data_IF_482907229697
#
_entry.id   IF_482907229697
#
_cell.length_a   1.000
_cell.length_b   1.000
_cell.length_c   1.000
_cell.angle_alpha   90.00
_cell.angle_beta   90.00
_cell.angle_gamma   90.00
#
_symmetry.space_group_name_H-M   'P 1'
#
loop_
_entity.id
_entity.type
_entity.pdbx_description
1 polymer ?
#
# COMPACT_ATOMS: atom_id res chain seq x y z
N UNK A 1 -32.18 12.89 -5.34
CA UNK A 1 -32.22 11.48 -4.56
C UNK A 1 -31.21 11.20 -4.26
N UNK A 2 -30.49 11.18 -5.40
CA UNK A 2 -28.98 10.96 -5.53
C UNK A 2 -27.76 11.36 -4.46
N UNK A 3 -27.97 12.95 -4.37
CA UNK A 3 -27.27 13.27 -4.06
C UNK A 3 -27.22 13.64 -2.64
N UNK A 4 -28.69 13.11 -1.94
CA UNK A 4 -28.81 13.22 -0.57
C UNK A 4 -28.19 11.60 -0.12
N UNK A 5 -28.51 11.24 -0.62
CA UNK A 5 -27.97 9.67 -0.51
C UNK A 5 -26.24 9.93 -0.63
N UNK A 6 -25.44 10.14 -0.95
CA UNK A 6 -24.02 10.72 -1.12
C UNK A 6 -23.57 11.69 0.00
N UNK A 7 -24.28 12.54 -0.13
CA UNK A 7 -23.70 13.53 1.51
C UNK A 7 -24.43 12.78 2.44
N UNK A 8 -25.12 12.08 2.87
CA UNK A 8 -25.38 11.16 3.98
C UNK A 8 -24.11 10.39 4.51
N UNK A 9 -23.98 9.76 3.13
CA UNK A 9 -22.37 9.02 3.04
C UNK A 9 -21.27 9.49 3.59
N UNK A 10 -21.03 10.62 2.79
CA UNK A 10 -19.91 11.34 3.20
C UNK A 10 -20.04 11.86 4.33
N UNK A 11 -21.07 12.53 5.04
CA UNK A 11 -21.23 12.87 6.28
C UNK A 11 -21.04 11.63 7.71
N UNK A 12 -21.55 10.53 7.21
CA UNK A 12 -21.15 9.23 7.73
C UNK A 12 -19.44 8.99 8.04
N UNK A 13 -18.82 9.35 6.98
CA UNK A 13 -17.60 8.80 6.94
C UNK A 13 -16.68 9.64 7.44
N UNK A 14 -17.22 10.98 7.55
CA UNK A 14 -16.04 11.93 7.95
C UNK A 14 -16.13 11.79 9.95
N UNK A 15 -17.66 11.43 10.28
CA UNK A 15 -17.48 11.03 11.50
C UNK A 15 -16.71 10.51 12.17
N UNK A 16 -15.79 9.60 12.00
CA UNK A 16 -14.65 8.99 13.08
C UNK A 16 -13.55 9.77 12.84
N UNK A 17 -13.13 10.22 12.01
CA UNK A 17 -12.14 11.23 11.86
C UNK A 17 -12.69 12.22 12.76
N UNK A 18 -13.16 13.60 12.39
CA UNK A 18 -14.14 14.03 13.18
C UNK A 18 -13.88 13.51 14.96
N UNK A 19 -14.62 12.54 15.17
CA UNK A 19 -14.08 12.02 16.71
C UNK A 19 -12.71 11.82 17.14
N UNK A 20 -11.72 11.53 16.41
CA UNK A 20 -10.36 11.12 16.43
C UNK A 20 -9.73 12.40 16.81
N UNK A 21 -10.11 13.37 16.12
CA UNK A 21 -9.29 14.55 15.95
C UNK A 21 -9.91 15.34 17.26
N UNK A 22 -11.21 15.49 17.77
CA UNK A 22 -11.65 15.90 18.87
C UNK A 22 -11.27 15.33 20.29
N UNK A 23 -11.22 13.94 20.20
CA UNK A 23 -10.84 12.96 20.96
C UNK A 23 -9.56 13.21 21.72
N UNK A 24 -8.43 13.59 20.66
CA UNK A 24 -7.01 13.99 20.96
C UNK A 24 -7.09 15.48 22.33
N UNK A 25 -7.92 15.99 21.77
CA UNK A 25 -7.87 17.11 22.72
C UNK A 25 -8.53 16.77 24.42
N UNK A 26 -8.83 15.32 24.80
CA UNK A 26 -9.73 15.08 26.21
C UNK A 26 -8.46 14.13 26.74
N UNK A 27 -9.00 13.83 27.89
CA UNK A 27 -8.14 12.61 28.77
C UNK A 27 -9.11 11.30 28.98
N UNK A 28 -8.28 10.28 28.70
CA UNK A 28 -8.92 9.20 29.20
C UNK A 28 -10.34 8.81 29.50
N UNK A 29 -10.56 9.73 31.18
CA UNK A 29 -11.74 9.37 31.87
C UNK A 29 -12.83 9.94 30.41
N UNK A 30 -12.76 11.51 29.93
CA UNK A 30 -13.69 11.96 29.50
C UNK A 30 -14.04 10.92 28.20
N UNK A 31 -12.96 10.33 27.61
CA UNK A 31 -12.89 9.96 26.61
C UNK A 31 -13.86 8.35 26.64
N UNK A 32 -13.69 8.06 28.34
CA UNK A 32 -14.69 6.29 28.76
C UNK A 32 -15.85 6.71 28.76
N UNK A 33 -16.40 8.02 29.28
CA UNK A 33 -17.61 8.56 29.26
C UNK A 33 -18.66 8.92 28.67
N UNK A 34 -17.69 9.52 27.71
CA UNK A 34 -19.26 10.24 26.95
C UNK A 34 -18.87 10.34 25.46
N UNK A 35 -19.23 10.89 24.27
CA UNK A 35 -19.02 10.96 23.37
C UNK A 35 -18.68 12.39 23.39
N UNK A 36 -17.55 12.92 22.82
CA UNK A 36 -17.19 14.46 23.09
C UNK A 36 -17.43 14.99 21.63
N UNK A 37 -18.07 16.12 21.50
CA UNK A 37 -18.32 17.21 20.03
C UNK A 37 -17.36 18.33 19.98
N UNK A 38 -16.74 18.73 21.08
CA UNK A 38 -16.42 20.32 20.90
C UNK A 38 -14.92 19.34 21.40
N UNK A 39 -14.28 20.20 21.17
CA UNK A 39 -12.36 20.51 21.52
C UNK A 39 -12.27 20.39 23.16
N UNK A 40 -11.65 19.70 23.86
CA UNK A 40 -11.10 19.72 25.18
C UNK A 40 -9.66 20.70 25.29
N UNK A 41 -9.28 20.70 26.63
CA UNK A 41 -7.42 21.41 26.84
C UNK A 41 -6.97 20.59 26.64
N UNK A 42 -6.60 19.26 26.71
CA UNK A 42 -6.09 18.49 27.25
C UNK A 42 -4.67 18.00 25.98
N UNK A 43 -5.08 18.41 24.63
CA UNK A 43 -4.11 18.08 23.28
C UNK A 43 -2.77 18.44 23.73
N UNK A 44 -2.05 19.51 24.29
CA UNK A 44 -0.47 19.60 24.07
C UNK A 44 -0.21 18.58 25.63
N UNK A 45 -1.05 18.21 26.40
CA UNK A 45 -0.39 17.16 27.60
C UNK A 45 -0.66 15.87 26.73
N UNK A 46 -1.39 15.57 26.03
CA UNK A 46 -1.57 14.17 25.38
C UNK A 46 -0.73 14.08 24.06
N UNK A 47 -0.17 14.87 23.67
CA UNK A 47 1.39 14.99 22.74
C UNK A 47 2.51 15.28 23.25
N UNK A 48 2.95 15.89 24.87
CA UNK A 48 3.79 15.92 25.53
C UNK A 48 3.66 13.88 25.83
N UNK A 49 2.74 13.47 26.73
CA UNK A 49 2.68 12.11 26.87
C UNK A 49 3.31 11.20 25.81
N UNK A 50 2.86 11.42 24.66
CA UNK A 50 2.74 10.36 23.71
C UNK A 50 4.47 10.59 22.66
N UNK A 51 4.97 11.72 22.87
CA UNK A 51 6.46 12.01 22.46
C UNK A 51 7.53 11.17 23.82
N UNK A 52 6.74 11.18 25.13
CA UNK A 52 7.57 10.49 26.35
C UNK A 52 7.49 9.17 26.39
N UNK A 53 6.77 8.79 25.37
CA UNK A 53 6.41 7.32 25.53
C UNK A 53 6.77 6.45 24.01
N UNK A 54 6.93 7.58 23.37
CA UNK A 54 7.74 6.42 21.40
C UNK A 54 7.67 7.77 20.70
N UNK A 55 9.18 7.38 19.90
CA UNK A 55 9.65 8.82 18.85
C UNK A 55 9.17 8.71 18.23
N UNK A 56 7.75 9.34 17.80
CA UNK A 56 6.63 9.64 16.54
C UNK A 56 7.94 9.92 15.28
N UNK A 57 8.84 10.76 15.96
CA UNK A 57 9.98 11.30 14.28
C UNK A 57 10.36 10.57 14.00
N UNK A 58 10.51 9.37 14.48
CA UNK A 58 11.52 8.19 14.20
C UNK A 58 10.57 7.29 13.34
N UNK A 59 9.10 6.90 13.99
CA UNK A 59 8.50 6.16 13.14
C UNK A 59 7.71 6.75 12.18
N UNK A 60 7.59 8.01 12.47
CA UNK A 60 7.43 8.63 11.24
C UNK A 60 8.36 8.59 9.95
N UNK A 61 9.33 8.66 10.08
CA UNK A 61 10.88 8.92 9.38
C UNK A 61 10.94 7.13 8.76
N UNK A 62 10.73 6.39 10.08
CA UNK A 62 11.25 4.94 9.43
C UNK A 62 9.41 4.73 8.23
N UNK A 63 8.48 5.27 8.51
CA UNK A 63 7.69 4.37 7.89
C UNK A 63 7.43 5.19 6.66
N UNK A 64 8.11 6.64 6.32
CA UNK A 64 8.06 7.01 4.86
C UNK A 64 9.46 6.11 4.33
N UNK A 65 10.48 6.09 5.23
CA UNK A 65 11.35 5.14 4.02
C UNK A 65 10.59 3.62 3.70
N UNK A 66 10.36 3.04 4.77
CA UNK A 66 9.73 1.99 4.09
C UNK A 66 8.70 2.15 3.19
N UNK A 67 7.99 3.20 2.56
CA UNK A 67 6.60 3.20 2.00
C UNK A 67 7.22 3.55 0.38
N UNK A 68 8.37 4.50 0.39
CA UNK A 68 9.24 4.98 -0.79
C UNK A 68 9.58 4.10 -1.39
N UNK A 69 10.79 3.24 -0.61
CA UNK A 69 11.27 2.04 -0.88
C UNK A 69 10.44 0.99 -1.71
N UNK A 70 9.57 0.54 -0.54
CA UNK A 70 8.32 -0.50 -1.00
C UNK A 70 7.94 -0.03 -2.54
N UNK A 71 7.01 0.60 -2.26
CA UNK A 71 6.40 1.22 -3.52
C UNK A 71 7.46 1.96 -4.91
N UNK A 72 8.75 1.84 -5.07
CA UNK A 72 9.96 2.28 -5.97
C UNK A 72 10.12 0.69 -6.37
N UNK A 73 10.79 -0.18 -5.53
CA UNK A 73 10.90 -1.54 -5.88
C UNK A 73 9.66 -2.41 -6.69
N UNK A 74 8.54 -2.31 -6.29
CA UNK A 74 7.28 -2.89 -6.72
C UNK A 74 6.57 -2.38 -8.14
N UNK A 75 6.86 -0.73 -8.03
CA UNK A 75 5.92 -0.17 -9.51
C UNK A 75 7.22 -0.63 -10.44
N UNK A 76 8.56 -0.48 -10.18
CA UNK A 76 9.76 -0.59 -10.91
C UNK A 76 10.13 -2.33 -11.68
N UNK A 77 9.77 -3.39 -10.46
CA UNK A 77 9.78 -4.35 -11.31
C UNK A 77 8.05 -5.14 -11.40
N UNK A 78 7.38 -4.43 -11.04
CA UNK A 78 5.76 -4.38 -11.71
C UNK A 78 5.80 -4.26 -13.25
N UNK A 79 6.31 -3.11 -13.32
CA UNK A 79 6.35 -2.28 -14.86
C UNK A 79 7.40 -3.17 -16.16
N UNK A 80 8.39 -3.70 -15.29
CA UNK A 80 9.40 -4.65 -16.09
C UNK A 80 8.49 -5.53 -16.70
N UNK A 81 7.82 -6.44 -15.53
CA UNK A 81 6.90 -7.62 -15.58
C UNK A 81 6.15 -7.70 -16.67
N UNK A 82 5.18 -6.42 -15.93
CA UNK A 82 3.89 -6.27 -16.56
C UNK A 82 4.57 -5.84 -18.21
N UNK A 83 5.32 -4.98 -18.66
CA UNK A 83 6.07 -5.14 -20.03
C UNK A 83 6.59 -6.05 -20.37
N UNK A 84 6.72 -7.06 -19.92
CA UNK A 84 7.31 -7.97 -20.50
C UNK A 84 6.00 -9.51 -20.80
N UNK A 85 5.39 -9.38 -20.05
CA UNK A 85 3.83 -9.94 -20.00
C UNK A 85 3.01 -9.42 -21.30
N UNK A 86 3.18 -7.99 -21.70
CA UNK A 86 2.30 -7.48 -22.48
C UNK A 86 2.62 -7.02 -23.96
N UNK A 87 4.18 -7.29 -24.17
CA UNK A 87 5.13 -6.55 -25.70
C UNK A 87 5.61 -7.97 -25.66
N UNK A 88 6.25 -8.57 -25.01
CA UNK A 88 6.62 -9.90 -25.18
C UNK A 88 5.74 -11.16 -25.62
N UNK A 89 5.84 -11.88 -26.53
CA UNK A 89 5.69 -13.46 -27.39
C UNK A 89 6.50 -14.49 -27.16
N UNK A 90 6.60 -14.92 -25.82
CA UNK A 90 7.50 -16.12 -25.38
C UNK A 90 6.30 -17.36 -25.12
N UNK A 91 6.97 -18.76 -25.05
CA UNK A 91 6.44 -19.46 -24.53
C UNK A 91 6.06 -19.74 -23.10
N UNK A 92 4.55 -19.73 -23.23
CA UNK A 92 4.30 -19.95 -21.59
C UNK A 92 3.72 -18.38 -21.21
N UNK A 93 3.66 -17.29 -21.51
CA UNK A 93 3.17 -15.91 -21.17
C UNK A 93 1.97 -16.07 -20.89
N UNK A 94 1.25 -16.80 -21.16
CA UNK A 94 -0.21 -17.12 -20.41
C UNK A 94 -0.72 -17.54 -19.81
N UNK A 95 0.05 -18.71 -19.73
CA UNK A 95 0.22 -19.73 -18.48
C UNK A 95 1.10 -19.22 -17.41
N UNK A 96 1.94 -18.51 -17.16
CA UNK A 96 2.48 -17.56 -16.20
C UNK A 96 2.16 -16.47 -16.03
N UNK A 97 1.57 -15.50 -17.00
CA UNK A 97 0.42 -14.84 -16.13
C UNK A 97 -1.02 -15.28 -15.65
N UNK A 98 -1.38 -16.36 -15.98
CA UNK A 98 -2.64 -16.96 -15.01
C UNK A 98 -1.83 -17.47 -14.13
N UNK A 99 -0.82 -17.49 -13.45
CA UNK A 99 -0.30 -18.26 -12.46
C UNK A 99 -0.32 -16.82 -11.60
N UNK A 100 0.01 -15.83 -11.92
CA UNK A 100 0.38 -14.46 -11.22
C UNK A 100 -0.95 -14.09 -11.02
N UNK A 101 -2.23 -14.17 -11.57
CA UNK A 101 -3.26 -14.00 -11.44
C UNK A 101 -3.70 -15.04 -10.05
N UNK A 102 -3.69 -16.39 -10.44
CA UNK A 102 -4.51 -17.43 -9.09
C UNK A 102 -3.40 -16.76 -8.04
N UNK A 103 -2.12 -16.28 -7.66
CA UNK A 103 -1.84 -15.61 -6.22
C UNK A 103 -2.46 -15.03 -6.01
N UNK A 104 -2.99 -13.94 -6.31
CA UNK A 104 -3.83 -12.43 -6.42
C UNK A 104 -5.08 -13.42 -5.88
N UNK A 105 -6.10 -14.54 -5.87
CA UNK A 105 -7.18 -15.03 -5.40
C UNK A 105 -6.24 -15.70 -4.35
N UNK A 106 -5.29 -16.17 -3.52
CA UNK A 106 -4.93 -16.39 -2.87
C UNK A 106 -5.35 -15.14 -1.41
N UNK A 107 -5.53 -15.75 0.03
CA UNK A 107 -5.83 -14.62 0.93
C UNK A 107 -4.61 -14.72 1.29
N UNK A 108 -4.05 -12.88 1.54
CA UNK A 108 -2.57 -12.47 1.87
C UNK A 108 -2.43 -13.07 3.25
N UNK A 109 -3.33 -13.41 4.13
CA UNK A 109 -3.39 -13.78 5.68
C UNK A 109 -2.84 -15.38 5.69
N UNK A 110 -3.28 -15.91 4.78
CA UNK A 110 -2.71 -17.09 4.99
C UNK A 110 -1.34 -17.76 5.04
N UNK A 111 -0.96 -16.87 4.64
CA UNK A 111 1.07 -17.09 3.90
C UNK A 111 1.90 -15.95 5.42
N UNK A 112 0.99 -15.18 5.91
CA UNK A 112 2.07 -14.82 7.05
C UNK A 112 2.41 -15.57 8.25
N UNK A 113 2.00 -16.83 8.68
CA UNK A 113 2.84 -17.36 9.57
C UNK A 113 3.95 -18.15 8.62
N UNK A 114 3.94 -18.86 7.82
CA UNK A 114 5.12 -19.04 6.38
C UNK A 114 5.79 -18.66 6.49
N UNK A 115 5.57 -16.82 5.87
CA UNK A 115 6.31 -15.77 5.99
C UNK A 115 6.97 -15.33 7.42
N UNK A 116 6.70 -15.01 8.57
CA UNK A 116 7.67 -15.10 9.65
C UNK A 116 7.91 -16.27 9.58
N UNK A 117 7.72 -17.11 9.55
CA UNK A 117 8.76 -18.77 10.07
C UNK A 117 10.29 -18.32 8.90
N UNK A 118 9.59 -17.80 7.81
CA UNK A 118 11.16 -17.57 6.73
C UNK A 118 11.80 -16.35 7.05
N UNK A 119 11.30 -15.20 7.78
CA UNK A 119 12.09 -14.43 8.21
C UNK A 119 12.72 -14.48 9.46
N UNK A 120 11.99 -14.99 10.24
CA UNK A 120 12.85 -15.94 11.41
C UNK A 120 14.25 -16.80 11.70
N UNK A 121 13.85 -17.80 10.29
CA UNK A 121 15.31 -18.59 9.56
C UNK A 121 15.89 -17.47 9.55
N UNK A 122 15.76 -16.46 8.30
CA UNK A 122 16.65 -15.66 7.84
C UNK A 122 17.82 -14.97 8.91
N UNK A 123 16.78 -14.92 10.23
CA UNK A 123 17.36 -13.50 10.96
C UNK A 123 16.75 -12.34 10.62
N UNK A 124 15.90 -11.76 10.07
CA UNK A 124 15.69 -10.78 9.69
C UNK A 124 14.17 -10.48 10.31
N UNK A 125 13.57 -10.73 11.40
CA UNK A 125 12.54 -10.09 11.98
C UNK A 125 12.74 -8.96 12.30
N UNK A 126 14.08 -8.48 12.80
CA UNK A 126 13.49 -6.48 13.74
C UNK A 126 14.59 -6.43 11.99
N UNK A 127 14.11 -6.18 10.83
CA UNK A 127 15.14 -5.62 9.60
C UNK A 127 13.97 -4.88 8.94
N UNK A 128 14.08 -4.02 8.12
CA UNK A 128 13.30 -3.30 7.33
C UNK A 128 13.14 -3.80 6.59
N UNK A 129 14.22 -5.39 5.81
CA UNK A 129 14.25 -6.11 4.96
C UNK A 129 12.89 -6.83 4.60
N UNK A 130 12.65 -7.28 5.84
CA UNK A 130 11.12 -8.20 6.09
C UNK A 130 10.24 -7.64 5.50
N UNK A 131 9.64 -6.67 5.94
CA UNK A 131 8.67 -5.32 5.40
C UNK A 131 8.77 -5.17 3.58
N UNK A 132 10.01 -4.77 3.56
CA UNK A 132 10.55 -4.50 1.98
C UNK A 132 10.87 -5.54 0.82
N UNK A 133 10.59 -7.17 1.46
CA UNK A 133 10.96 -8.22 0.72
C UNK A 133 9.75 -8.43 -0.34
N UNK A 134 8.65 -8.38 0.06
CA UNK A 134 7.31 -8.62 -0.18
C UNK A 134 7.13 -8.25 -2.00
N UNK A 135 7.65 -6.95 -2.20
CA UNK A 135 7.86 -5.52 -2.76
C UNK A 135 8.32 -6.00 -3.92
N UNK A 136 9.14 -7.04 -4.06
CA UNK A 136 9.34 -7.53 -5.00
C UNK A 136 8.82 -8.19 -5.89
N UNK A 137 7.53 -9.08 -5.28
CA UNK A 137 6.65 -9.92 -6.11
C UNK A 137 5.34 -9.25 -5.80
N UNK A 138 4.73 -8.39 -6.58
CA UNK A 138 3.72 -7.62 -6.33
C UNK A 138 3.01 -8.17 -7.62
N UNK A 139 1.64 -9.26 -7.61
CA UNK A 139 1.32 -9.80 -8.88
C UNK A 139 0.06 -8.55 -9.34
N UNK A 140 -0.37 -7.64 -8.26
CA UNK A 140 -1.53 -6.94 -8.40
C UNK A 140 -1.17 -5.69 -9.35
N UNK A 141 0.57 -5.50 -8.85
CA UNK A 141 1.16 -4.07 -9.79
C UNK A 141 1.44 -4.56 -11.19
N UNK A 142 1.36 -6.23 -11.43
CA UNK A 142 1.79 -6.59 -12.71
C UNK A 142 0.63 -6.49 -13.80
N UNK A 143 -0.40 -6.83 -12.88
CA UNK A 143 -1.92 -6.78 -13.33
C UNK A 143 -2.33 -5.68 -14.15
N UNK A 144 -2.06 -4.47 -12.96
CA UNK A 144 -3.14 -3.14 -13.39
C UNK A 144 -1.95 -2.44 -14.47
N UNK A 145 -0.57 -2.58 -13.90
CA UNK A 145 0.34 -1.98 -15.34
C UNK A 145 0.33 -2.92 -16.55
N UNK A 146 -0.10 -4.09 -16.64
CA UNK A 146 -0.23 -4.41 -18.04
C UNK A 146 -1.34 -4.09 -18.45
N UNK A 147 -2.62 -4.34 -17.86
CA UNK A 147 -3.52 -3.93 -18.46
C UNK A 147 -3.87 -2.24 -19.22
N UNK A 148 -2.83 -1.51 -18.44
CA UNK A 148 -2.73 -0.02 -18.89
C UNK A 148 -1.60 -0.19 -19.80
N UNK A 149 -1.06 -0.79 -19.95
CA UNK A 149 0.26 -1.00 -21.55
C UNK A 149 -0.98 -1.73 -22.51
N UNK A 150 -1.94 -2.70 -22.49
CA UNK A 150 -2.86 -3.22 -23.23
C UNK A 150 -3.60 -2.20 -24.01
N UNK A 151 -3.92 -1.37 -22.95
CA UNK A 151 -5.01 -0.36 -23.43
C UNK A 151 -4.42 0.77 -23.54
N UNK A 152 -3.13 1.02 -23.76
CA UNK A 152 -2.99 2.86 -23.71
C UNK A 152 -1.36 2.82 -24.98
N UNK A 153 -0.61 1.86 -24.78
CA UNK A 153 0.69 1.51 -25.05
C UNK A 153 0.44 1.05 -26.93
N UNK A 154 0.33 1.37 -27.66
CA UNK A 154 -0.34 0.75 -29.16
C UNK A 154 1.27 -0.30 -29.58
N UNK A 155 1.06 -1.17 -30.75
CA UNK A 155 2.41 -1.77 -30.88
C UNK A 155 3.32 -1.07 -32.12
N UNK A 156 2.62 0.03 -32.25
CA UNK A 156 3.12 0.64 -33.29
C UNK A 156 4.37 1.87 -33.00
N UNK A 157 3.94 1.63 -31.99
CA UNK A 157 5.44 2.57 -31.02
C UNK A 157 6.85 1.86 -30.87
N UNK A 158 5.98 0.30 -30.69
CA UNK A 158 7.10 -0.45 -30.49
C UNK A 158 8.29 -0.86 -31.94
N UNK A 159 7.41 -0.51 -33.09
CA UNK A 159 8.06 -0.63 -34.34
C UNK A 159 8.59 0.11 -34.82
N UNK A 160 8.39 1.74 -34.31
CA UNK A 160 8.72 2.92 -34.58
C UNK A 160 10.13 2.57 -33.87
N UNK A 161 10.15 2.42 -32.56
CA UNK A 161 11.63 2.47 -31.94
C UNK A 161 12.80 1.52 -32.54
N UNK A 162 12.33 0.75 -32.82
CA UNK A 162 13.01 -0.61 -33.47
C UNK A 162 13.72 -0.03 -34.93
N UNK A 163 12.83 0.66 -35.75
CA UNK A 163 13.17 1.21 -36.91
C UNK A 163 14.37 2.74 -36.76
N UNK A 164 14.22 2.89 -35.54
CA UNK A 164 15.17 4.16 -34.92
C UNK A 164 16.25 3.57 -34.18
N UNK A 165 16.14 2.40 -34.50
CA UNK A 165 17.66 1.75 -33.82
C UNK A 165 17.77 1.16 -32.11
N UNK A 166 16.58 1.64 -31.60
CA UNK A 166 16.34 0.62 -30.03
C UNK A 166 16.10 -0.91 -30.23
N UNK A 167 16.85 -1.72 -29.32
CA UNK A 167 16.93 -3.04 -29.25
C UNK A 167 16.13 -2.88 -27.89
#
# INVERSE_FOLDING_TARGET
>A
MTYIVLIFLAIISIVPFYNMIIGCTHDNAALATSFQMLPGSHLMDNYKRLQDNVNIWRGLANSIFISVTYTLISTYIGALTAYGFAKYKFRGNKVLFWIVLATMMLPGQLGIIGYFQEMNGLGLLDSYLSIIMPSFATPVMVYWIRQYIDAYVPNELMESARIDGCQ
#
